data_IF_730583809794
#
_entry.id   IF_730583809794
#
_cell.length_a   1.000
_cell.length_b   1.000
_cell.length_c   1.000
_cell.angle_alpha   90.00
_cell.angle_beta   90.00
_cell.angle_gamma   90.00
#
_symmetry.space_group_name_H-M   'P 1'
#
loop_
_entity.id
_entity.type
_entity.pdbx_description
1 polymer ?
#
# COMPACT_ATOMS: atom_id res chain seq x y z
N UNK A 1 29.52 22.00 28.18
CA UNK A 1 29.12 20.28 27.90
C UNK A 1 29.09 19.48 29.38
N UNK A 2 29.95 19.49 30.21
CA UNK A 2 30.09 18.93 31.29
C UNK A 2 29.08 19.30 32.57
N UNK A 3 28.39 20.44 32.13
CA UNK A 3 27.41 20.69 33.96
C UNK A 3 25.84 19.81 33.13
N UNK A 4 25.98 20.25 31.52
CA UNK A 4 24.32 19.34 31.59
C UNK A 4 24.31 17.69 31.44
N UNK A 5 25.23 17.57 31.44
CA UNK A 5 25.54 15.81 31.55
C UNK A 5 25.61 15.66 32.74
N UNK A 6 25.97 16.71 33.83
CA UNK A 6 25.85 16.18 35.49
C UNK A 6 24.77 16.25 35.78
N UNK A 7 23.19 17.16 35.67
CA UNK A 7 22.15 17.43 35.31
C UNK A 7 21.09 16.55 34.72
N UNK A 8 21.38 15.45 34.05
CA UNK A 8 20.78 14.84 33.34
C UNK A 8 20.58 13.42 34.18
N UNK A 9 22.04 12.86 34.60
CA UNK A 9 22.30 12.03 35.71
C UNK A 9 22.01 12.16 36.95
N UNK A 10 22.03 13.40 37.24
CA UNK A 10 21.32 13.56 38.86
C UNK A 10 19.83 13.68 38.76
N UNK A 11 18.89 13.82 37.34
CA UNK A 11 18.20 13.88 37.37
C UNK A 11 17.07 11.98 37.28
N UNK A 12 18.12 11.17 36.64
CA UNK A 12 18.26 9.86 36.22
C UNK A 12 18.00 9.21 37.44
N UNK A 13 18.98 9.40 38.21
CA UNK A 13 19.14 9.11 39.94
C UNK A 13 17.94 9.21 40.83
N UNK A 14 17.42 10.19 40.75
CA UNK A 14 16.13 10.93 41.46
C UNK A 14 14.87 10.30 40.99
N UNK A 15 14.77 9.98 39.55
CA UNK A 15 13.62 9.29 39.37
C UNK A 15 14.06 7.16 39.49
N UNK A 16 14.97 6.92 39.45
CA UNK A 16 15.17 5.75 39.89
C UNK A 16 14.93 5.30 41.55
N UNK A 17 15.54 6.09 42.22
CA UNK A 17 15.54 6.50 43.71
C UNK A 17 13.95 6.62 44.14
N UNK A 18 13.12 7.22 43.32
CA UNK A 18 11.62 7.68 43.68
C UNK A 18 10.75 6.47 42.97
N UNK A 19 11.15 5.81 42.12
CA UNK A 19 10.40 4.58 41.67
C UNK A 19 10.13 3.41 42.64
N UNK A 20 10.88 3.32 44.08
CA UNK A 20 10.81 2.31 44.84
C UNK A 20 11.33 1.13 44.62
N UNK A 21 12.02 0.87 43.49
CA UNK A 21 12.46 -0.16 42.93
C UNK A 21 13.77 -0.73 43.96
N UNK A 22 13.97 -1.75 44.51
CA UNK A 22 15.32 -2.31 44.95
C UNK A 22 16.47 -2.48 44.01
N UNK A 23 17.29 -1.65 44.08
CA UNK A 23 18.38 -1.97 43.16
C UNK A 23 19.53 -3.32 43.26
N UNK A 24 18.96 -4.22 43.21
CA UNK A 24 19.93 -5.56 42.96
C UNK A 24 20.89 -5.34 42.38
N UNK A 25 22.18 -4.87 42.88
CA UNK A 25 23.62 -4.90 42.26
C UNK A 25 24.38 -5.56 41.30
N UNK A 26 23.68 -7.17 41.16
CA UNK A 26 24.16 -8.29 40.63
C UNK A 26 23.30 -8.67 39.13
N UNK A 27 21.95 -8.10 38.95
CA UNK A 27 21.42 -8.30 38.03
C UNK A 27 20.14 -7.94 36.86
N UNK A 28 21.11 -6.56 36.87
CA UNK A 28 20.90 -5.92 35.79
C UNK A 28 21.61 -4.74 35.10
N UNK A 29 22.07 -5.33 33.60
CA UNK A 29 22.66 -5.61 32.77
C UNK A 29 21.92 -5.05 31.96
N UNK A 30 21.91 -3.61 32.28
CA UNK A 30 20.77 -2.17 31.42
C UNK A 30 22.25 -2.10 30.03
N UNK A 31 21.73 -2.76 29.06
CA UNK A 31 22.63 -2.05 27.37
C UNK A 31 21.75 -0.98 27.23
N UNK A 32 22.00 0.09 27.40
CA UNK A 32 21.49 1.73 26.57
C UNK A 32 22.35 1.66 25.98
N UNK A 33 22.44 0.88 24.57
CA UNK A 33 22.91 1.24 23.40
C UNK A 33 22.26 2.55 22.72
N UNK A 34 22.70 3.73 23.28
CA UNK A 34 21.83 4.98 22.57
C UNK A 34 23.25 5.25 21.73
N UNK A 35 23.29 4.50 20.28
CA UNK A 35 23.91 5.07 19.08
C UNK A 35 22.99 6.11 18.62
N UNK A 36 24.24 7.34 19.57
CA UNK A 36 24.43 8.72 19.18
C UNK A 36 25.11 8.89 17.66
N UNK A 37 24.24 8.83 16.69
CA UNK A 37 25.28 9.00 15.38
C UNK A 37 26.73 9.72 16.04
N UNK A 38 27.31 9.52 15.73
CA UNK A 38 29.07 9.24 15.72
C UNK A 38 29.05 10.55 14.74
N UNK A 39 30.02 11.75 15.06
CA UNK A 39 30.19 12.65 14.13
C UNK A 39 31.02 12.21 13.17
N UNK A 40 30.67 12.34 12.51
CA UNK A 40 31.83 11.82 10.89
C UNK A 40 32.79 12.50 10.44
N UNK A 41 34.29 12.69 10.93
CA UNK A 41 35.39 13.00 10.29
C UNK A 41 35.17 12.72 8.56
N UNK A 42 34.64 13.86 8.14
CA UNK A 42 35.16 13.74 6.88
C UNK A 42 36.10 14.24 6.70
N UNK A 43 36.83 13.16 5.40
CA UNK A 43 38.45 12.87 4.79
C UNK A 43 38.69 14.70 4.15
N UNK A 44 38.64 15.72 4.94
CA UNK A 44 39.84 16.98 4.16
C UNK A 44 39.81 18.14 5.60
N UNK A 45 40.82 19.00 5.64
CA UNK A 45 41.31 20.29 6.04
C UNK A 45 39.74 21.34 6.30
N UNK A 46 38.76 21.58 5.47
CA UNK A 46 37.68 22.39 5.32
C UNK A 46 36.42 22.30 5.98
N UNK A 47 36.17 20.75 6.38
CA UNK A 47 34.78 20.48 6.83
C UNK A 47 35.11 19.71 8.03
N UNK A 48 34.31 20.10 9.41
CA UNK A 48 34.45 19.57 11.02
C UNK A 48 33.76 18.72 11.48
N UNK A 49 32.75 19.02 11.29
CA UNK A 49 31.47 17.59 11.59
C UNK A 49 30.20 18.43 10.28
N UNK A 50 29.46 17.44 10.38
CA UNK A 50 28.23 16.74 10.07
C UNK A 50 27.49 16.22 10.94
N UNK A 51 26.10 16.27 11.32
CA UNK A 51 25.29 16.13 12.29
C UNK A 51 24.04 16.04 11.52
N UNK A 52 23.21 15.08 11.46
CA UNK A 52 21.62 14.90 10.53
C UNK A 52 20.72 14.46 11.47
N UNK A 53 19.89 14.59 11.62
CA UNK A 53 18.31 14.63 12.55
C UNK A 53 16.91 14.70 11.71
N UNK A 54 16.26 13.63 12.15
CA UNK A 54 15.24 13.82 11.63
C UNK A 54 13.86 13.95 12.56
N UNK A 55 13.01 14.50 12.37
CA UNK A 55 11.60 15.45 13.22
C UNK A 55 10.68 14.56 12.25
N UNK A 56 9.87 14.18 12.81
CA UNK A 56 8.79 13.26 12.39
C UNK A 56 7.20 14.41 12.38
N UNK A 57 7.11 15.49 11.41
CA UNK A 57 6.01 15.89 11.22
C UNK A 57 4.43 15.38 11.48
N UNK A 58 4.30 14.40 10.78
CA UNK A 58 3.83 13.35 11.16
C UNK A 58 4.12 11.77 10.83
N UNK A 59 3.94 10.80 10.77
CA UNK A 59 4.14 9.69 10.57
C UNK A 59 4.52 9.56 9.05
N UNK A 60 4.29 10.39 8.31
CA UNK A 60 4.50 10.04 6.67
C UNK A 60 5.23 11.29 6.10
N UNK A 61 5.13 12.19 7.19
CA UNK A 61 6.06 13.29 7.05
C UNK A 61 7.38 13.85 8.01
N UNK A 62 8.49 13.20 7.47
CA UNK A 62 9.72 13.22 8.44
C UNK A 62 10.58 15.32 7.37
N UNK A 63 11.03 15.85 8.03
CA UNK A 63 11.50 16.78 8.31
C UNK A 63 13.36 16.58 8.34
N UNK A 64 14.00 16.58 7.69
CA UNK A 64 15.81 16.29 7.92
C UNK A 64 16.32 17.52 7.88
N UNK A 65 16.91 17.05 9.08
CA UNK A 65 17.89 18.67 9.47
C UNK A 65 19.42 18.17 8.79
N UNK A 66 20.11 18.75 8.34
CA UNK A 66 21.70 18.71 8.33
C UNK A 66 22.19 20.16 8.72
N UNK A 67 23.83 19.35 9.55
CA UNK A 67 23.99 21.10 10.51
C UNK A 67 25.52 20.39 10.15
N UNK A 68 25.98 21.82 9.50
CA UNK A 68 27.29 21.11 8.90
C UNK A 68 28.34 22.55 9.47
N UNK A 69 29.19 22.15 9.90
CA UNK A 69 30.52 22.71 10.30
C UNK A 69 31.45 22.67 9.62
N UNK A 70 32.03 23.85 9.15
CA UNK A 70 33.40 24.08 7.92
C UNK A 70 34.35 25.22 8.66
N UNK A 71 35.49 24.97 8.33
CA UNK A 71 36.13 26.24 8.50
C UNK A 71 36.26 27.34 7.80
N UNK A 72 35.95 28.58 8.49
CA UNK A 72 35.77 30.04 8.20
C UNK A 72 35.95 30.26 6.86
N UNK A 73 37.11 29.80 6.24
CA UNK A 73 38.04 30.46 4.94
C UNK A 73 36.51 30.10 4.33
N UNK A 74 36.16 28.81 3.87
CA UNK A 74 34.96 28.57 3.16
C UNK A 74 33.52 28.68 3.49
N UNK A 75 33.20 29.56 4.44
CA UNK A 75 32.25 29.86 4.34
C UNK A 75 31.62 31.49 3.87
N UNK A 76 30.20 31.61 3.50
CA UNK A 76 29.38 30.01 3.64
C UNK A 76 29.72 29.30 2.43
N UNK A 77 29.15 27.61 2.73
CA UNK A 77 29.27 26.79 2.05
C UNK A 77 28.18 27.53 0.34
N UNK A 78 28.91 27.58 -0.78
CA UNK A 78 28.31 27.33 -2.07
C UNK A 78 27.83 26.27 -2.55
N UNK A 79 26.42 26.20 -2.67
CA UNK A 79 25.65 24.55 -2.94
C UNK A 79 25.34 25.22 -4.37
N UNK A 80 25.25 23.89 -5.70
CA UNK A 80 25.30 24.13 -6.79
C UNK A 80 24.15 24.57 -6.76
N UNK A 81 23.35 25.71 -7.96
CA UNK A 81 22.78 26.08 -7.95
C UNK A 81 21.49 25.47 -9.01
N UNK A 82 22.17 24.06 -10.04
CA UNK A 82 21.64 23.18 -10.67
C UNK A 82 20.84 21.77 -9.70
N UNK A 83 21.95 21.49 -9.06
CA UNK A 83 21.73 19.80 -8.49
C UNK A 83 22.56 20.23 -6.99
N UNK A 84 22.27 20.91 -5.59
CA UNK A 84 22.61 21.03 -4.20
C UNK A 84 22.81 19.70 -3.60
N UNK A 85 21.65 18.76 -3.64
CA UNK A 85 21.52 17.69 -3.02
C UNK A 85 20.79 16.81 -3.56
N UNK A 86 21.29 15.32 -3.59
CA UNK A 86 21.02 14.54 -4.13
C UNK A 86 20.69 13.33 -3.03
N UNK A 87 19.36 12.69 -3.07
CA UNK A 87 18.90 11.87 -1.85
C UNK A 87 19.12 10.67 -2.27
N UNK A 88 19.38 9.68 -1.70
CA UNK A 88 19.57 7.74 -2.16
C UNK A 88 18.78 7.47 -1.30
N UNK A 89 17.61 6.46 -1.57
CA UNK A 89 16.67 6.06 -0.81
C UNK A 89 16.97 4.64 -0.39
N UNK A 90 17.28 4.00 0.12
CA UNK A 90 17.43 2.19 0.34
C UNK A 90 16.40 1.67 1.28
N UNK A 91 16.09 0.44 1.23
CA UNK A 91 15.56 -0.90 1.43
C UNK A 91 15.95 -1.96 1.79
N UNK A 92 16.27 -2.56 2.84
CA UNK A 92 17.35 -3.46 2.93
C UNK A 92 18.45 -3.58 2.28
N UNK A 93 19.49 -2.78 1.62
CA UNK A 93 20.37 -2.47 1.32
C UNK A 93 20.05 -2.04 -0.20
N UNK A 94 19.27 -2.41 -0.96
CA UNK A 94 19.39 -2.12 -2.18
C UNK A 94 18.46 -0.41 -2.66
N UNK A 95 19.02 0.21 -3.57
CA UNK A 95 19.00 1.51 -3.93
C UNK A 95 17.94 1.29 -4.92
N UNK A 96 16.53 1.77 -4.33
CA UNK A 96 15.28 2.20 -5.04
C UNK A 96 15.10 3.23 -5.19
N UNK A 97 15.26 4.80 -5.30
CA UNK A 97 15.21 5.53 -5.31
C UNK A 97 16.69 6.76 -5.52
N UNK A 98 16.71 7.75 -6.45
CA UNK A 98 17.55 8.76 -6.24
C UNK A 98 16.96 9.92 -6.82
N UNK A 99 16.81 10.83 -5.82
CA UNK A 99 16.25 12.52 -6.20
C UNK A 99 17.07 13.78 -5.82
N UNK A 100 16.70 14.53 -6.84
CA UNK A 100 17.44 15.70 -6.46
C UNK A 100 16.34 16.55 -5.94
N UNK A 101 16.97 17.23 -4.94
CA UNK A 101 16.02 18.15 -3.81
C UNK A 101 16.38 19.72 -4.55
N UNK A 102 14.88 20.26 -4.82
CA UNK A 102 15.61 22.00 -5.29
C UNK A 102 15.03 22.40 -4.01
N UNK A 103 13.88 22.13 -3.24
CA UNK A 103 13.28 23.72 -2.54
C UNK A 103 13.67 22.61 -1.09
N UNK A 104 14.95 23.55 -1.10
CA UNK A 104 15.70 23.65 0.72
C UNK A 104 15.56 24.79 1.13
N UNK A 105 15.64 24.92 2.72
CA UNK A 105 16.36 25.99 3.15
C UNK A 105 17.48 25.93 4.10
N UNK A 106 18.56 26.67 3.51
CA UNK A 106 19.60 27.22 4.13
C UNK A 106 19.81 28.43 4.70
N UNK A 107 20.02 27.87 5.77
CA UNK A 107 20.36 28.64 7.47
C UNK A 107 21.72 28.84 7.06
N UNK A 108 22.89 29.85 6.54
CA UNK A 108 23.88 30.23 6.51
C UNK A 108 24.55 30.64 7.96
N UNK A 109 25.78 29.67 8.14
CA UNK A 109 26.33 30.42 9.61
C UNK A 109 27.32 29.21 10.26
N UNK A 110 27.30 29.54 11.36
CA UNK A 110 28.56 27.92 11.88
C UNK A 110 27.47 27.98 12.94
N UNK A 111 26.63 26.59 12.70
CA UNK A 111 26.84 25.64 11.64
C UNK A 111 26.20 26.55 10.43
N UNK A 112 26.18 25.69 9.65
CA UNK A 112 25.17 26.30 8.52
C UNK A 112 24.12 24.96 8.70
N UNK A 113 22.93 25.85 8.41
CA UNK A 113 21.58 24.08 8.45
C UNK A 113 21.02 23.94 7.35
N UNK A 114 20.86 22.47 7.22
CA UNK A 114 19.80 22.99 5.82
C UNK A 114 18.42 21.87 6.14
N UNK A 115 17.31 22.44 5.57
CA UNK A 115 16.19 21.72 6.22
C UNK A 115 15.79 21.46 4.94
N UNK A 116 14.94 19.98 5.24
CA UNK A 116 13.98 19.49 3.60
C UNK A 116 13.26 18.81 4.76
N UNK A 117 11.75 18.83 3.28
CA UNK A 117 10.92 17.98 3.70
C UNK A 117 10.18 16.86 2.99
N UNK A 118 10.14 15.65 3.70
CA UNK A 118 10.29 14.51 2.85
C UNK A 118 9.38 13.42 3.07
N UNK A 119 7.79 14.28 2.75
CA UNK A 119 6.74 13.74 2.48
C UNK A 119 6.53 12.40 1.81
N UNK A 120 6.07 11.28 2.82
CA UNK A 120 6.12 9.94 1.75
C UNK A 120 5.76 9.92 0.35
N UNK A 121 4.64 10.76 0.11
CA UNK A 121 4.24 10.72 -1.86
C UNK A 121 4.89 11.27 -2.31
N UNK A 122 5.90 12.17 -2.03
CA UNK A 122 6.83 12.81 -2.64
C UNK A 122 8.11 11.55 -3.57
N UNK A 123 8.24 10.67 -2.10
CA UNK A 123 9.16 9.68 -2.65
C UNK A 123 8.48 8.78 -3.54
N UNK A 124 6.89 8.45 -3.35
CA UNK A 124 6.59 7.60 -4.06
C UNK A 124 6.83 5.81 -3.57
N UNK A 125 7.17 5.84 -2.11
CA UNK A 125 7.36 4.75 -1.16
C UNK A 125 5.99 4.81 -0.44
N UNK A 126 6.21 2.87 -0.34
CA UNK A 126 5.24 2.64 0.41
C UNK A 126 5.57 2.85 1.88
N UNK A 127 4.42 2.50 2.62
CA UNK A 127 4.86 2.05 4.12
C UNK A 127 5.87 1.15 4.45
N UNK A 128 6.83 1.35 5.52
CA UNK A 128 8.14 0.75 5.61
C UNK A 128 9.75 1.48 6.23
N UNK A 129 10.52 0.55 6.71
CA UNK A 129 11.32 1.41 7.34
C UNK A 129 12.53 1.50 6.39
N UNK A 130 13.75 2.33 5.88
CA UNK A 130 14.15 2.81 4.91
C UNK A 130 15.43 3.72 5.58
N UNK A 131 16.47 3.89 4.47
CA UNK A 131 17.19 4.39 5.01
C UNK A 131 18.05 4.96 3.66
N UNK A 132 18.06 6.64 4.45
CA UNK A 132 18.30 7.84 3.29
C UNK A 132 19.88 8.30 3.46
N UNK A 133 20.90 8.30 2.01
CA UNK A 133 22.19 9.03 2.52
C UNK A 133 21.91 10.23 1.49
N UNK A 134 22.68 10.98 2.03
CA UNK A 134 22.47 12.45 1.41
C UNK A 134 24.09 13.00 0.79
N UNK A 135 23.67 13.47 -0.36
CA UNK A 135 24.62 13.83 -1.31
C UNK A 135 25.05 15.46 -1.30
N UNK A 136 25.49 16.27 -0.91
CA UNK A 136 25.48 17.83 -0.99
C UNK A 136 26.86 18.38 -1.97
N UNK A 137 26.15 18.65 -2.99
CA UNK A 137 27.33 19.46 -4.03
C UNK A 137 27.51 20.93 -3.66
N UNK A 138 28.78 20.97 -3.19
CA UNK A 138 29.12 22.27 -3.02
C UNK A 138 30.38 22.96 -3.76
N UNK A 139 29.98 24.06 -4.45
CA UNK A 139 31.44 24.64 -5.45
C UNK A 139 31.93 24.80 -4.95
N UNK A 140 32.23 25.20 -3.81
CA UNK A 140 33.45 25.71 -3.11
C UNK A 140 33.97 24.31 -2.48
N UNK A 141 33.98 23.27 -2.87
CA UNK A 141 34.68 22.27 -2.29
C UNK A 141 34.89 21.42 -4.07
N UNK A 142 36.26 20.42 -3.08
CA UNK A 142 36.88 19.85 -4.39
C UNK A 142 36.16 18.34 -4.70
N UNK A 143 35.33 17.94 -3.67
CA UNK A 143 34.49 16.74 -3.35
C UNK A 143 32.56 17.18 -2.81
N UNK A 144 31.80 16.43 -3.26
CA UNK A 144 31.13 16.10 -2.74
C UNK A 144 30.78 16.19 -1.54
N UNK A 145 29.78 16.34 0.05
CA UNK A 145 29.85 15.73 0.92
C UNK A 145 28.71 14.74 0.95
N UNK A 146 29.05 13.41 1.51
CA UNK A 146 28.06 11.99 1.72
C UNK A 146 28.47 11.88 3.12
N UNK A 147 26.53 12.19 3.33
CA UNK A 147 26.35 11.36 4.76
C UNK A 147 26.60 10.24 5.13
N UNK A 148 26.67 9.55 6.60
CA UNK A 148 26.09 8.33 6.90
C UNK A 148 24.62 7.92 6.29
N UNK A 149 24.03 6.72 6.29
CA UNK A 149 22.58 6.01 6.11
C UNK A 149 22.15 6.82 7.27
N UNK A 150 20.91 7.46 6.86
CA UNK A 150 20.25 7.63 8.16
C UNK A 150 18.99 6.84 8.12
N UNK A 151 17.83 6.48 9.47
CA UNK A 151 17.05 5.08 9.26
C UNK A 151 15.59 6.27 9.17
N UNK A 152 15.13 5.82 8.29
CA UNK A 152 13.54 6.37 8.30
C UNK A 152 12.42 5.34 8.20
N UNK A 153 11.31 5.62 9.12
CA UNK A 153 10.10 4.95 9.59
C UNK A 153 9.18 5.55 8.86
N UNK A 154 8.17 5.36 7.48
CA UNK A 154 7.39 5.70 7.31
C UNK A 154 5.92 4.82 7.55
N UNK A 155 5.06 5.54 8.05
CA UNK A 155 3.68 5.36 7.76
C UNK A 155 2.27 5.99 7.67
N UNK A 156 1.41 5.83 6.75
CA UNK A 156 0.46 6.03 6.50
C UNK A 156 -0.73 6.12 7.89
N UNK A 157 -1.38 7.05 7.97
CA UNK A 157 -2.52 7.11 8.62
C UNK A 157 -3.65 6.80 7.98
N UNK A 158 -3.60 5.38 7.49
CA UNK A 158 -4.89 5.01 7.00
C UNK A 158 -5.84 3.90 7.46
N UNK A 159 -7.01 3.84 7.14
CA UNK A 159 -8.11 2.66 7.79
C UNK A 159 -8.74 1.77 7.18
N UNK A 160 -8.35 0.42 7.21
CA UNK A 160 -8.99 -0.91 6.41
C UNK A 160 -10.42 -1.07 7.33
N UNK A 161 -10.97 -1.21 6.37
CA UNK A 161 -12.34 -2.06 6.49
C UNK A 161 -12.86 -3.11 6.18
N UNK A 162 -12.95 -4.56 7.35
CA UNK A 162 -12.83 -5.84 7.19
C UNK A 162 -14.18 -6.06 5.79
N UNK A 163 -14.14 -7.09 4.64
CA UNK A 163 -15.36 -7.47 4.69
C UNK A 163 -16.40 -7.87 5.92
N UNK A 164 -17.76 -7.65 4.70
CA UNK A 164 -19.09 -8.02 5.61
C UNK A 164 -19.00 -9.33 5.65
N UNK A 165 -19.57 -10.04 6.68
CA UNK A 165 -19.52 -11.34 7.06
C UNK A 165 -20.98 -12.14 6.23
N UNK A 166 -22.18 -10.88 6.66
CA UNK A 166 -23.05 -11.33 5.79
C UNK A 166 -24.17 -9.96 5.17
N UNK A 167 -25.29 -10.23 4.69
CA UNK A 167 -25.92 -8.95 4.47
C UNK A 167 -27.31 -9.65 5.30
N UNK A 168 -28.43 -8.71 5.33
CA UNK A 168 -29.35 -9.10 6.10
C UNK A 168 -30.32 -9.74 4.62
N UNK A 169 -31.95 -10.08 5.04
CA UNK A 169 -32.43 -11.17 4.12
C UNK A 169 -33.00 -10.00 3.06
N UNK A 170 -33.20 -8.55 3.69
CA UNK A 170 -34.18 -7.52 3.18
C UNK A 170 -33.44 -6.65 2.14
N UNK A 171 -31.90 -6.87 2.40
CA UNK A 171 -30.80 -6.04 1.24
C UNK A 171 -30.64 -7.34 0.21
N UNK A 172 -29.76 -6.39 -0.83
CA UNK A 172 -28.88 -6.96 -1.59
C UNK A 172 -27.63 -6.69 -1.71
N UNK A 173 -26.47 -7.52 -1.74
CA UNK A 173 -25.48 -6.90 -1.87
C UNK A 173 -24.55 -7.01 -3.26
N UNK A 174 -24.50 -5.90 -3.99
CA UNK A 174 -23.77 -5.62 -5.07
C UNK A 174 -22.30 -5.24 -4.92
N UNK A 175 -21.99 -6.07 -5.68
CA UNK A 175 -20.31 -5.53 -6.30
C UNK A 175 -20.04 -5.26 -7.68
N UNK A 176 -18.80 -3.61 -7.42
CA UNK A 176 -19.39 -3.03 -8.27
C UNK A 176 -17.96 -2.71 -7.92
N UNK A 177 -17.25 -2.87 -9.36
CA UNK A 177 -16.30 -2.34 -9.86
C UNK A 177 -15.68 -0.90 -10.45
N UNK A 178 -14.97 -0.05 -9.72
CA UNK A 178 -14.65 1.33 -9.63
C UNK A 178 -13.01 1.46 -10.15
N UNK A 179 -12.49 2.36 -10.58
CA UNK A 179 -11.05 2.49 -11.10
C UNK A 179 -10.63 3.31 -9.76
N UNK A 180 -9.39 2.95 -9.51
CA UNK A 180 -8.62 3.25 -8.79
C UNK A 180 -7.89 5.06 -8.93
N UNK A 181 -7.66 6.00 -8.20
CA UNK A 181 -6.92 7.26 -8.49
C UNK A 181 -5.98 7.45 -9.46
N UNK A 182 -5.44 6.71 -9.98
CA UNK A 182 -4.80 6.81 -11.31
C UNK A 182 -5.22 6.03 -12.93
N UNK A 183 -6.36 5.29 -12.09
CA UNK A 183 -6.86 4.58 -13.37
C UNK A 183 -6.52 3.09 -13.64
N UNK A 184 -5.38 2.88 -13.10
CA UNK A 184 -4.86 1.73 -13.33
C UNK A 184 -5.18 0.40 -13.22
N UNK A 185 -6.16 0.52 -12.01
CA UNK A 185 -6.49 -0.65 -11.35
C UNK A 185 -8.24 -0.18 -11.40
N UNK A 186 -9.19 -1.63 -11.54
CA UNK A 186 -10.40 -1.97 -10.66
C UNK A 186 -10.63 -2.54 -8.98
N UNK A 187 -11.04 -1.31 -8.17
CA UNK A 187 -11.18 -2.14 -7.11
C UNK A 187 -12.92 -2.60 -6.93
N UNK A 188 -13.23 -4.05 -6.61
CA UNK A 188 -14.48 -4.18 -6.34
C UNK A 188 -15.02 -3.61 -5.19
N UNK A 189 -16.07 -3.04 -5.09
CA UNK A 189 -16.92 -2.26 -4.44
C UNK A 189 -18.54 -2.95 -3.84
N UNK A 190 -18.50 -3.77 -1.96
CA UNK A 190 -19.56 -3.90 -2.34
C UNK A 190 -20.58 -3.02 -1.90
N UNK A 191 -21.98 -2.63 -2.25
CA UNK A 191 -22.83 -1.93 -2.11
C UNK A 191 -23.75 -2.47 -1.72
N UNK A 192 -24.48 -1.78 -0.81
CA UNK A 192 -25.39 -3.00 0.40
C UNK A 192 -27.08 -2.02 -0.38
N UNK A 193 -27.99 -2.41 -0.77
CA UNK A 193 -29.06 -1.83 -1.11
C UNK A 193 -30.37 -2.45 -0.77
N UNK A 194 -31.46 -1.89 -0.42
CA UNK A 194 -32.81 -2.53 -0.42
C UNK A 194 -32.66 -4.16 -1.16
N UNK A 195 -33.40 -4.85 -0.67
CA UNK A 195 -33.66 -5.82 -1.93
C UNK A 195 -34.23 -6.28 -3.13
N UNK A 196 -33.45 -6.36 -4.26
CA UNK A 196 -34.37 -6.06 -5.61
C UNK A 196 -34.45 -7.57 -6.09
N UNK A 197 -35.69 -7.27 -7.01
CA UNK A 197 -35.72 -9.19 -7.42
C UNK A 197 -35.19 -8.56 -9.20
N UNK A 198 -34.24 -7.75 -9.34
CA UNK A 198 -33.50 -7.46 -11.05
C UNK A 198 -31.87 -6.79 -10.47
N UNK A 199 -31.57 -7.61 -9.91
CA UNK A 199 -29.61 -7.60 -9.39
C UNK A 199 -29.07 -6.81 -11.09
N UNK A 200 -29.19 -7.53 -12.27
CA UNK A 200 -28.92 -6.91 -13.50
C UNK A 200 -28.57 -5.68 -13.63
N UNK A 201 -30.64 -5.14 -13.75
CA UNK A 201 -30.86 -3.62 -13.70
C UNK A 201 -30.05 -2.72 -12.64
N UNK A 202 -30.75 -3.05 -11.34
CA UNK A 202 -29.68 -2.62 -10.24
C UNK A 202 -27.84 -2.45 -10.18
N UNK A 203 -26.96 -3.37 -10.95
CA UNK A 203 -26.21 -3.63 -10.56
C UNK A 203 -25.39 -2.22 -11.57
N UNK A 204 -26.29 -2.29 -12.83
CA UNK A 204 -25.73 -0.84 -13.91
C UNK A 204 -26.54 0.03 -13.31
N UNK A 205 -27.46 0.36 -12.73
CA UNK A 205 -28.27 1.80 -12.17
C UNK A 205 -27.01 2.71 -10.89
N UNK A 206 -26.60 1.16 -10.32
CA UNK A 206 -25.67 1.77 -9.13
C UNK A 206 -24.08 2.09 -9.82
N UNK A 207 -23.49 1.15 -10.89
CA UNK A 207 -22.68 1.74 -11.37
C UNK A 207 -22.39 3.05 -12.23
N UNK A 208 -23.66 3.53 -13.17
CA UNK A 208 -23.80 5.18 -13.33
C UNK A 208 -24.35 6.12 -12.27
N UNK A 209 -24.03 5.65 -11.05
CA UNK A 209 -24.06 6.17 -10.07
C UNK A 209 -22.83 6.58 -9.70
N UNK A 210 -21.42 6.09 -9.64
CA UNK A 210 -20.42 6.26 -9.70
C UNK A 210 -20.42 5.41 -8.37
N UNK A 211 -19.05 5.73 -7.44
CA UNK A 211 -18.55 5.51 -5.82
C UNK A 211 -19.37 6.46 -4.99
N UNK A 212 -19.61 6.03 -3.95
CA UNK A 212 -19.67 7.07 -2.92
C UNK A 212 -18.18 7.80 -2.51
N UNK A 213 -18.58 9.17 -2.06
CA UNK A 213 -17.46 10.51 -2.18
C UNK A 213 -16.77 9.91 -1.24
N UNK A 214 -16.97 9.17 0.11
CA UNK A 214 -16.44 8.57 1.21
C UNK A 214 -15.50 7.68 1.23
N UNK A 215 -15.46 7.16 -0.04
CA UNK A 215 -14.38 6.06 -0.60
C UNK A 215 -13.40 6.62 -1.16
N UNK A 216 -13.06 7.97 -1.67
CA UNK A 216 -11.99 8.75 -2.17
C UNK A 216 -12.01 7.69 -3.00
N UNK A 217 -12.09 7.54 -4.02
CA UNK A 217 -12.12 7.15 -5.62
C UNK A 217 -12.89 8.01 -6.58
N UNK A 218 -12.72 8.26 -7.78
CA UNK A 218 -12.76 8.99 -8.80
C UNK A 218 -14.78 8.91 -8.74
N UNK A 219 -15.07 10.47 -8.83
CA UNK A 219 -16.36 9.94 -8.91
C UNK A 219 -17.07 10.14 -10.31
N UNK A 220 -18.08 9.66 -10.22
CA UNK A 220 -18.87 9.58 -11.62
C UNK A 220 -19.08 8.44 -12.57
N UNK A 221 -19.83 8.13 -13.17
CA UNK A 221 -20.63 6.53 -13.90
C UNK A 221 -18.65 6.26 -14.65
N UNK A 222 -18.33 5.01 -14.16
CA UNK A 222 -17.29 4.46 -14.91
C UNK A 222 -18.21 4.09 -16.47
N UNK A 223 -19.05 3.54 -16.81
CA UNK A 223 -20.08 3.49 -17.86
C UNK A 223 -20.61 3.99 -18.59
N UNK A 224 -20.43 3.69 -20.27
CA UNK A 224 -21.86 4.41 -21.00
C UNK A 224 -23.22 4.16 -20.30
N UNK A 225 -24.45 5.23 -20.72
CA UNK A 225 -25.68 4.93 -20.75
C UNK A 225 -25.98 3.64 -21.13
N UNK A 226 -27.27 3.22 -20.08
CA UNK A 226 -27.69 1.56 -20.95
C UNK A 226 -28.87 1.99 -20.89
N UNK A 227 -29.13 1.52 -21.89
CA UNK A 227 -30.84 1.53 -22.67
C UNK A 227 -31.63 0.51 -22.49
N UNK A 228 -30.99 -1.10 -22.24
CA UNK A 228 -31.51 -2.48 -22.07
C UNK A 228 -30.91 -3.34 -21.86
N UNK A 229 -31.13 -4.14 -20.94
CA UNK A 229 -30.68 -5.30 -20.34
C UNK A 229 -31.38 -7.09 -20.40
N UNK A 230 -30.84 -7.82 -20.90
CA UNK A 230 -31.11 -9.15 -20.63
C UNK A 230 -30.19 -10.19 -20.50
N UNK A 231 -30.63 -11.41 -20.07
CA UNK A 231 -30.26 -12.38 -19.70
C UNK A 231 -30.49 -13.84 -20.61
N UNK A 232 -29.09 -13.86 -21.31
CA UNK A 232 -29.33 -15.82 -21.92
C UNK A 232 -28.52 -16.37 -21.98
N UNK A 233 -28.33 -17.36 -21.40
CA UNK A 233 -28.08 -18.66 -20.96
C UNK A 233 -26.68 -18.63 -20.94
N UNK A 234 -26.71 -17.19 -19.82
CA UNK A 234 -25.45 -16.90 -18.78
C UNK A 234 -25.05 -15.20 -19.13
N UNK A 235 -24.92 -15.08 -20.41
CA UNK A 235 -24.84 -14.39 -21.13
C UNK A 235 -25.68 -12.45 -20.73
N UNK A 236 -25.06 -11.47 -20.28
CA UNK A 236 -25.64 -10.18 -20.05
C UNK A 236 -25.16 -9.62 -21.35
N UNK A 237 -26.90 -9.21 -21.88
CA UNK A 237 -26.69 -8.69 -23.24
C UNK A 237 -27.36 -7.13 -22.70
N UNK A 238 -26.10 -6.31 -23.03
CA UNK A 238 -25.99 -4.84 -22.74
C UNK A 238 -26.31 -4.14 -23.79
N UNK A 239 -27.18 -3.24 -23.89
CA UNK A 239 -27.54 -2.13 -25.11
C UNK A 239 -27.23 -0.95 -24.72
N UNK A 240 -26.35 -0.96 -25.75
CA UNK A 240 -26.02 1.16 -25.47
C UNK A 240 -26.54 1.96 -27.05
N UNK A 241 -26.54 3.23 -26.99
CA UNK A 241 -26.57 4.05 -27.70
C UNK A 241 -25.52 3.20 -28.58
N UNK A 242 -25.57 3.72 -30.19
CA UNK A 242 -24.71 3.71 -31.04
C UNK A 242 -23.20 5.00 -30.73
N UNK A 243 -23.61 5.97 -30.26
CA UNK A 243 -22.45 7.06 -29.91
C UNK A 243 -22.61 6.83 -28.11
N UNK A 244 -21.43 6.38 -27.76
CA UNK A 244 -21.09 6.54 -26.32
C UNK A 244 -19.98 7.31 -25.73
N UNK A 245 -19.81 8.31 -26.74
CA UNK A 245 -19.37 9.68 -26.27
C UNK A 245 -17.42 8.97 -26.08
N UNK A 246 -17.01 9.68 -24.55
CA UNK A 246 -15.83 9.91 -24.10
C UNK A 246 -15.22 8.01 -24.22
N UNK A 247 -16.53 6.92 -23.71
CA UNK A 247 -16.32 5.55 -24.15
C UNK A 247 -15.52 5.27 -25.41
N UNK A 248 -15.40 6.00 -26.16
CA UNK A 248 -15.23 5.31 -27.80
C UNK A 248 -14.26 6.08 -27.72
N UNK A 249 -13.79 7.44 -27.66
CA UNK A 249 -12.87 8.36 -28.06
C UNK A 249 -11.46 8.33 -27.00
N UNK A 250 -11.23 7.35 -26.00
CA UNK A 250 -10.19 7.58 -25.27
C UNK A 250 -9.86 6.39 -24.65
N UNK A 251 -8.97 5.29 -25.22
CA UNK A 251 -8.46 4.08 -24.76
C UNK A 251 -8.55 4.02 -23.28
N UNK A 252 -8.78 5.22 -22.43
CA UNK A 252 -8.16 4.77 -20.82
C UNK A 252 -9.43 4.61 -20.24
N UNK A 253 -10.84 5.41 -20.64
CA UNK A 253 -12.41 5.68 -20.67
C UNK A 253 -12.74 4.16 -21.18
N UNK A 254 -12.69 3.90 -22.71
CA UNK A 254 -12.65 2.39 -23.18
C UNK A 254 -13.07 1.14 -21.99
N UNK A 255 -11.57 1.24 -22.06
CA UNK A 255 -10.95 0.11 -20.88
C UNK A 255 -11.72 0.26 -19.87
N UNK A 256 -12.17 0.80 -18.97
CA UNK A 256 -12.51 1.22 -17.83
C UNK A 256 -14.12 1.10 -17.84
N UNK A 257 -14.77 1.52 -18.76
CA UNK A 257 -16.19 1.07 -19.31
C UNK A 257 -16.26 -0.41 -19.12
N UNK A 258 -15.37 -0.74 -20.07
CA UNK A 258 -15.81 -2.51 -20.77
C UNK A 258 -15.65 -3.05 -19.42
N UNK A 259 -14.43 -3.52 -18.54
CA UNK A 259 -13.96 -3.96 -17.31
C UNK A 259 -14.87 -3.52 -16.25
N UNK A 260 -15.26 -2.49 -16.27
CA UNK A 260 -16.07 -2.02 -14.57
C UNK A 260 -17.25 -2.71 -15.26
N UNK A 261 -18.12 -2.83 -16.50
CA UNK A 261 -19.68 -3.46 -16.88
C UNK A 261 -19.22 -5.22 -16.61
N UNK A 262 -18.03 -5.63 -17.48
CA UNK A 262 -18.12 -7.01 -17.25
C UNK A 262 -17.78 -7.39 -16.12
N UNK A 263 -16.94 -7.12 -15.20
CA UNK A 263 -16.56 -7.68 -13.90
C UNK A 263 -17.42 -7.70 -12.91
N UNK A 264 -18.68 -6.45 -12.93
CA UNK A 264 -19.82 -5.86 -12.04
C UNK A 264 -20.75 -6.74 -12.12
N UNK A 265 -21.23 -6.76 -13.72
CA UNK A 265 -22.16 -7.99 -13.79
C UNK A 265 -21.93 -9.01 -13.85
N UNK A 266 -20.55 -9.57 -13.96
CA UNK A 266 -19.81 -11.01 -13.93
C UNK A 266 -20.38 -11.69 -12.24
N UNK A 267 -19.99 -10.55 -11.01
CA UNK A 267 -20.16 -10.60 -10.04
C UNK A 267 -21.38 -11.74 -9.33
N UNK A 268 -22.56 -11.55 -10.52
CA UNK A 268 -23.57 -12.17 -10.32
C UNK A 268 -23.43 -13.39 -10.42
N UNK A 269 -23.92 -14.57 -10.09
CA UNK A 269 -23.62 -15.79 -10.30
C UNK A 269 -24.13 -16.85 -11.48
N UNK A 270 -25.36 -16.02 -12.15
CA UNK A 270 -26.09 -16.54 -12.88
C UNK A 270 -25.49 -15.58 -14.32
N UNK A 271 -24.29 -14.57 -14.31
CA UNK A 271 -23.98 -14.32 -15.23
C UNK A 271 -22.04 -14.81 -15.30
N UNK A 272 -22.52 -15.83 -16.82
CA UNK A 272 -20.38 -15.69 -17.15
C UNK A 272 -19.86 -14.78 -18.32
N UNK A 273 -20.61 -14.01 -18.75
CA UNK A 273 -20.37 -12.69 -19.73
C UNK A 273 -20.94 -11.57 -19.70
N UNK A 274 -20.60 -10.94 -20.84
CA UNK A 274 -21.18 -9.93 -21.04
C UNK A 274 -21.23 -9.90 -22.49
N UNK A 275 -22.19 -9.33 -23.46
CA UNK A 275 -22.66 -9.10 -24.71
C UNK A 275 -23.16 -8.05 -24.72
N UNK A 276 -21.85 -6.74 -25.83
CA UNK A 276 -22.57 -5.39 -25.81
C UNK A 276 -23.81 -5.51 -27.21
N UNK A 277 -24.11 -4.95 -27.38
CA UNK A 277 -24.96 -4.44 -28.22
C UNK A 277 -25.26 -2.80 -28.56
N UNK A 278 -24.91 -2.27 -29.71
CA UNK A 278 -24.99 -0.64 -30.12
C UNK A 278 -26.49 -0.60 -31.42
N UNK A 279 -27.18 0.09 -30.90
CA UNK A 279 -28.56 0.44 -31.39
C UNK A 279 -28.97 -1.16 -32.20
N UNK A 280 -29.25 -2.01 -31.05
CA UNK A 280 -29.46 -3.11 -31.17
C UNK A 280 -28.82 -4.30 -31.89
N UNK A 281 -27.32 -4.02 -32.79
CA UNK A 281 -26.60 -4.79 -33.24
C UNK A 281 -25.27 -5.17 -32.99
N UNK A 282 -25.21 -5.84 -33.14
CA UNK A 282 -23.81 -6.38 -32.86
C UNK A 282 -22.29 -5.56 -33.94
N UNK A 283 -21.56 -4.47 -33.08
CA UNK A 283 -20.15 -4.15 -33.72
C UNK A 283 -19.21 -5.29 -34.03
N UNK A 284 -18.11 -5.42 -34.84
CA UNK A 284 -16.97 -5.82 -34.96
C UNK A 284 -15.99 -5.06 -33.69
N UNK A 285 -16.33 -3.50 -33.65
CA UNK A 285 -15.48 -2.92 -32.74
C UNK A 285 -16.22 -1.58 -32.50
N UNK A 286 -15.77 -1.13 -31.17
CA UNK A 286 -16.76 0.02 -30.21
C UNK A 286 -15.50 0.08 -28.90
N UNK A 287 -15.97 0.63 -28.42
CA UNK A 287 -14.82 1.15 -26.91
C UNK A 287 -14.05 1.35 -27.60
N UNK A 288 -13.38 2.45 -28.30
CA UNK A 288 -11.34 2.58 -28.91
C UNK A 288 -11.19 1.16 -29.17
N UNK A 289 -11.68 1.23 -30.73
CA UNK A 289 -11.14 -0.48 -31.49
C UNK A 289 -10.96 -1.33 -30.58
N UNK A 290 -12.13 -1.67 -29.43
CA UNK A 290 -11.82 -2.86 -28.29
C UNK A 290 -13.04 -3.94 -29.52
N UNK A 291 -12.51 -5.30 -29.64
CA UNK A 291 -13.19 -6.42 -29.89
C UNK A 291 -14.75 -6.19 -29.20
N UNK A 292 -15.81 -6.44 -30.02
CA UNK A 292 -17.38 -6.79 -29.10
C UNK A 292 -17.71 -7.63 -29.98
N UNK A 293 -17.49 -8.40 -30.63
CA UNK A 293 -18.41 -9.31 -32.13
C UNK A 293 -18.84 -10.35 -31.24
N UNK A 294 -18.29 -10.30 -30.18
CA UNK A 294 -18.44 -11.58 -29.14
C UNK A 294 -18.76 -11.42 -27.64
N UNK A 295 -19.21 -12.02 -26.80
CA UNK A 295 -19.11 -12.04 -25.51
C UNK A 295 -17.78 -12.17 -24.95
N UNK A 296 -17.64 -10.89 -23.92
CA UNK A 296 -16.40 -10.46 -22.93
C UNK A 296 -16.77 -11.40 -22.14
N UNK A 297 -15.96 -11.90 -21.51
CA UNK A 297 -15.63 -12.59 -19.94
C UNK A 297 -14.55 -12.44 -19.09
N UNK A 298 -15.15 -11.92 -17.98
CA UNK A 298 -14.39 -11.35 -16.63
C UNK A 298 -13.03 -11.86 -16.79
N UNK A 299 -11.61 -11.49 -16.05
CA UNK A 299 -10.37 -12.19 -16.19
C UNK A 299 -10.42 -13.19 -15.26
N UNK A 300 -9.97 -14.87 -15.63
CA UNK A 300 -9.23 -15.61 -15.08
C UNK A 300 -7.82 -15.74 -13.88
N UNK A 301 -6.81 -14.84 -14.32
CA UNK A 301 -5.49 -14.86 -14.03
C UNK A 301 -5.71 -14.74 -12.34
N UNK A 302 -4.82 -15.28 -11.49
CA UNK A 302 -4.28 -14.55 -10.29
C UNK A 302 -4.27 -13.61 -10.61
N UNK A 303 -4.42 -12.84 -8.99
CA UNK A 303 -4.83 -11.51 -8.75
C UNK A 303 -3.26 -11.82 -7.28
N UNK A 304 -2.96 -10.79 -6.61
CA UNK A 304 -2.34 -10.46 -5.08
C UNK A 304 -3.83 -9.35 -4.86
N UNK A 305 -4.11 -9.40 -3.98
CA UNK A 305 -4.92 -8.65 -3.38
C UNK A 305 -4.31 -7.51 -2.17
N UNK A 306 -3.88 -6.26 -3.01
CA UNK A 306 -3.16 -5.58 -2.64
C UNK A 306 -3.59 -4.22 -1.63
N UNK A 307 -3.47 -3.67 -0.64
CA UNK A 307 -3.84 -2.60 -0.14
C UNK A 307 -3.73 -1.40 -1.24
N UNK A 308 -4.55 -0.49 -1.08
CA UNK A 308 -4.76 0.41 -2.20
C UNK A 308 -5.11 1.81 -1.29
N UNK A 309 -4.44 2.99 -1.02
CA UNK A 309 -4.86 3.90 0.14
C UNK A 309 -5.70 4.95 -0.94
N UNK A 310 -6.53 5.29 -0.56
CA UNK A 310 -7.75 6.63 -1.04
C UNK A 310 -7.02 8.19 -0.76
N UNK A 311 -8.00 9.05 -1.52
CA UNK A 311 -7.82 10.48 -0.79
C UNK A 311 -8.64 10.59 0.23
N UNK A 312 -9.39 9.77 0.76
CA UNK A 312 -10.00 10.01 2.32
C UNK A 312 -8.97 9.05 3.42
N UNK A 313 -7.85 8.41 2.65
CA UNK A 313 -7.50 7.37 3.76
C UNK A 313 -8.07 6.23 4.20
N UNK A 314 -8.81 5.80 3.64
CA UNK A 314 -9.19 4.51 3.25
C UNK A 314 -8.03 3.63 2.71
N UNK A 315 -7.79 2.43 3.23
CA UNK A 315 -7.46 1.30 2.54
C UNK A 315 -8.76 0.50 1.54
N UNK A 316 -8.13 0.29 0.53
CA UNK A 316 -9.22 -0.91 0.07
C UNK A 316 -8.96 -2.15 -0.70
N UNK A 317 -8.73 -3.06 -0.64
CA UNK A 317 -7.94 -4.34 -1.24
C UNK A 317 -8.04 -4.55 -2.29
N UNK A 318 -7.34 -3.71 -3.67
CA UNK A 318 -7.24 -4.33 -5.02
C UNK A 318 -6.91 -5.32 -5.30
N UNK A 319 -6.91 -5.81 -6.27
CA UNK A 319 -7.12 -6.98 -7.26
C UNK A 319 -5.92 -6.11 -8.31
N UNK A 320 -5.00 -6.93 -8.17
CA UNK A 320 -3.81 -6.58 -9.42
C UNK A 320 -2.84 -7.94 -10.08
N UNK A 321 -3.36 -7.99 -11.27
CA UNK A 321 -3.21 -9.11 -12.08
C UNK A 321 -1.30 -9.41 -12.14
N UNK A 322 -1.32 -10.95 -11.16
CA UNK A 322 -0.12 -11.62 -10.84
C UNK A 322 1.01 -11.42 -12.22
N UNK A 323 1.79 -10.55 -12.13
CA UNK A 323 2.92 -10.79 -13.14
C UNK A 323 4.14 -11.48 -12.92
N UNK A 324 4.09 -12.42 -12.86
CA UNK A 324 5.14 -13.32 -11.71
C UNK A 324 5.42 -14.79 -12.88
N UNK A 325 6.74 -15.06 -12.69
CA UNK A 325 7.42 -15.70 -13.80
C UNK A 325 6.96 -17.34 -13.03
N UNK A 326 6.56 -17.87 -12.25
CA UNK A 326 6.34 -19.21 -11.76
C UNK A 326 5.59 -18.50 -10.39
N UNK A 327 4.57 -19.61 -10.73
CA UNK A 327 3.15 -19.52 -9.98
C UNK A 327 3.17 -20.26 -8.75
N UNK A 328 3.93 -20.21 -7.64
CA UNK A 328 4.36 -21.26 -6.88
C UNK A 328 3.89 -20.41 -5.39
N UNK A 329 3.70 -21.36 -4.50
CA UNK A 329 2.78 -21.03 -3.39
C UNK A 329 3.65 -19.78 -2.79
N UNK A 330 5.11 -20.11 -2.43
CA UNK A 330 6.06 -19.51 -1.86
C UNK A 330 6.27 -17.60 -2.94
N UNK A 331 6.26 -18.05 -4.19
CA UNK A 331 6.41 -16.63 -5.35
C UNK A 331 5.03 -15.60 -4.88
N UNK A 332 4.00 -16.40 -4.41
CA UNK A 332 2.69 -15.74 -4.65
C UNK A 332 2.89 -15.15 -3.32
N UNK A 333 3.34 -15.72 -2.07
CA UNK A 333 2.94 -15.28 -1.06
C UNK A 333 4.08 -14.02 -0.86
N UNK A 334 5.78 -13.94 -1.43
CA UNK A 334 6.48 -13.19 -1.25
C UNK A 334 5.67 -11.98 -2.47
N UNK A 335 5.12 -12.39 -3.39
CA UNK A 335 4.60 -11.46 -3.95
C UNK A 335 3.52 -10.24 -3.29
N UNK A 336 3.44 -10.42 -1.91
CA UNK A 336 2.85 -9.47 -1.31
C UNK A 336 3.06 -8.74 -0.16
N UNK A 337 5.08 -9.23 -0.23
CA UNK A 337 5.91 -8.05 -0.10
C UNK A 337 6.71 -7.17 -0.82
N UNK A 338 7.19 -6.22 -0.11
CA UNK A 338 8.15 -5.32 -0.95
C UNK A 338 9.12 -5.72 -1.97
N UNK A 339 9.77 -6.00 -0.70
CA UNK A 339 11.32 -6.84 -1.37
C UNK A 339 11.06 -7.72 -3.05
N UNK A 340 10.13 -8.17 -2.84
CA UNK A 340 9.51 -9.27 -4.07
C UNK A 340 9.03 -7.88 -4.73
N UNK A 341 8.26 -7.14 -4.93
CA UNK A 341 7.83 -6.70 -6.29
C UNK A 341 7.74 -5.16 -5.71
N UNK A 342 8.92 -4.74 -6.16
CA UNK A 342 9.32 -2.95 -5.51
C UNK A 342 8.56 -2.29 -7.10
N UNK A 343 8.58 -2.82 -8.28
CA UNK A 343 8.07 -2.21 -9.31
C UNK A 343 6.38 -1.72 -8.97
N UNK A 344 5.96 -2.58 -8.26
CA UNK A 344 4.17 -2.88 -8.19
C UNK A 344 3.96 -1.82 -7.09
N UNK A 345 4.70 -1.46 -5.84
CA UNK A 345 4.04 -0.90 -5.13
C UNK A 345 4.90 0.20 -4.87
N UNK A 346 3.92 1.20 -4.15
CA UNK A 346 4.43 2.61 -4.16
C UNK A 346 3.16 3.60 -3.24
N UNK A 347 3.38 4.73 -3.01
CA UNK A 347 2.47 5.66 -1.74
C UNK A 347 1.17 5.18 -1.96
N UNK A 348 0.52 4.70 -2.80
CA UNK A 348 -0.90 4.23 -2.55
C UNK A 348 -0.95 2.84 -2.86
N UNK A 349 -0.34 1.80 -3.26
CA UNK A 349 -0.36 0.33 -3.70
C UNK A 349 0.55 0.35 -2.42
N UNK A 350 -0.02 -0.19 -1.07
CA UNK A 350 0.34 -0.45 -0.29
C UNK A 350 0.67 -2.49 -0.20
N UNK A 351 2.15 -2.68 0.42
CA UNK A 351 1.73 -4.33 0.48
C UNK A 351 1.34 -4.67 1.92
N UNK A 352 1.47 -5.74 1.68
CA UNK A 352 0.23 -6.37 2.73
C UNK A 352 0.26 -6.92 3.82
N UNK A 353 1.72 -7.64 3.37
CA UNK A 353 2.54 -8.71 3.93
C UNK A 353 3.75 -8.18 4.64
N UNK A 354 4.28 -7.77 5.43
CA UNK A 354 5.56 -7.33 6.26
C UNK A 354 6.90 -8.15 6.25
N UNK A 355 7.65 -7.84 5.74
CA UNK A 355 9.43 -9.14 5.52
C UNK A 355 9.48 -9.93 6.51
N UNK A 356 9.34 -9.90 7.41
CA UNK A 356 9.73 -10.78 8.91
C UNK A 356 8.67 -11.12 8.83
N UNK A 357 7.33 -11.41 7.96
CA UNK A 357 6.41 -12.59 8.09
C UNK A 357 6.93 -14.00 7.15
N UNK A 358 7.31 -14.86 7.44
CA UNK A 358 7.95 -16.02 6.46
C UNK A 358 6.92 -16.68 6.60
N UNK A 359 6.90 -17.71 5.14
CA UNK A 359 6.08 -18.76 4.93
C UNK A 359 7.02 -19.78 4.71
N UNK A 360 6.85 -20.74 6.33
CA UNK A 360 7.89 -21.68 6.37
C UNK A 360 7.64 -23.41 5.68
N UNK A 361 6.27 -23.43 5.54
CA UNK A 361 5.85 -24.65 4.46
C UNK A 361 4.30 -24.37 4.26
N UNK A 362 3.98 -25.50 3.31
CA UNK A 362 2.51 -25.40 3.02
C UNK A 362 2.27 -26.68 2.00
N UNK A 363 0.86 -26.75 2.98
CA UNK A 363 0.30 -27.94 2.04
C UNK A 363 -0.95 -27.68 1.23
N UNK A 364 -1.23 -28.60 0.40
CA UNK A 364 -2.77 -28.66 -0.43
C UNK A 364 -3.31 -30.17 -0.13
N UNK A 365 -4.75 -30.22 0.20
CA UNK A 365 -5.26 -31.24 0.80
C UNK A 365 -7.22 -30.90 -0.13
N UNK A 366 -7.02 -31.24 -1.38
CA UNK A 366 -8.19 -30.90 -2.23
C UNK A 366 -8.12 -29.27 -2.78
N UNK A 367 -9.17 -28.56 -2.55
CA UNK A 367 -9.36 -27.28 -2.48
C UNK A 367 -8.82 -26.42 -0.97
N UNK A 368 -8.23 -26.94 -0.15
CA UNK A 368 -7.77 -26.42 0.80
C UNK A 368 -6.52 -26.10 0.99
N UNK A 369 -5.78 -25.22 1.10
CA UNK A 369 -4.88 -24.67 1.13
C UNK A 369 -4.03 -24.56 2.78
N UNK A 370 -3.18 -25.11 3.02
CA UNK A 370 -2.84 -24.91 4.63
C UNK A 370 -1.79 -23.70 4.59
N UNK A 371 -1.02 -22.54 5.25
CA UNK A 371 0.09 -21.87 5.10
C UNK A 371 0.72 -22.01 6.69
N UNK A 372 1.85 -22.60 6.57
CA UNK A 372 2.79 -22.59 7.98
C UNK A 372 3.66 -21.21 8.34
N UNK A 373 3.49 -20.33 8.88
CA UNK A 373 3.76 -19.09 9.30
C UNK A 373 4.92 -19.09 10.63
N UNK A 374 5.59 -18.30 10.59
CA UNK A 374 6.41 -17.93 11.59
C UNK A 374 5.94 -17.15 12.87
N UNK A 375 6.25 -16.76 13.65
CA UNK A 375 5.73 -16.31 15.16
C UNK A 375 5.79 -14.86 14.64
N UNK A 376 6.37 -14.22 13.59
CA UNK A 376 6.17 -12.77 13.31
C UNK A 376 4.69 -12.67 12.71
N UNK A 377 4.29 -13.71 12.40
CA UNK A 377 2.96 -13.06 11.97
C UNK A 377 1.38 -12.91 12.65
N UNK A 378 2.09 -13.34 14.41
CA UNK A 378 0.96 -12.56 15.19
C UNK A 378 1.41 -11.57 15.81
N UNK A 379 2.73 -11.36 15.23
CA UNK A 379 3.06 -9.72 15.77
C UNK A 379 3.14 -8.75 14.88
N UNK A 380 2.92 -9.21 13.70
CA UNK A 380 2.81 -8.26 12.30
C UNK A 380 1.39 -7.12 12.93
N UNK A 381 1.60 -5.94 12.59
CA UNK A 381 0.43 -4.75 12.67
C UNK A 381 -0.09 -5.03 13.78
N UNK A 382 0.87 -5.30 15.29
CA UNK A 382 0.04 -5.36 16.79
C UNK A 382 -0.46 -4.41 17.67
N UNK A 383 -0.03 -3.39 16.53
CA UNK A 383 -0.53 -2.16 17.51
C UNK A 383 -1.61 -1.13 16.26
N UNK A 384 -2.04 -2.07 14.69
CA UNK A 384 -2.70 -1.90 13.50
C UNK A 384 -4.23 -3.32 13.30
N UNK A 385 -4.68 -3.25 14.32
CA UNK A 385 -5.59 -4.35 14.30
C UNK A 385 -6.41 -4.21 12.64
N UNK A 386 -6.62 -3.25 12.27
CA UNK A 386 -7.55 -2.90 11.04
C UNK A 386 -6.21 -3.64 9.68
N UNK A 387 -4.89 -2.86 9.83
CA UNK A 387 -4.14 -3.67 9.27
C UNK A 387 -4.07 -5.00 9.35
N UNK A 388 -3.50 -5.01 10.19
CA UNK A 388 -3.73 -7.26 10.59
C UNK A 388 -4.73 -7.85 10.13
N UNK A 389 -5.91 -7.38 9.96
CA UNK A 389 -7.01 -8.19 9.13
C UNK A 389 -6.55 -7.88 7.63
N UNK A 390 -6.15 -6.73 7.46
CA UNK A 390 -5.62 -6.23 5.95
C UNK A 390 -5.00 -7.32 5.28
N UNK A 391 -4.16 -7.88 6.68
CA UNK A 391 -3.00 -8.53 6.17
C UNK A 391 -3.49 -9.92 5.40
N UNK A 392 -4.44 -10.54 6.72
CA UNK A 392 -5.35 -11.76 6.53
C UNK A 392 -5.85 -12.14 5.35
N UNK A 393 -7.04 -10.67 5.25
CA UNK A 393 -7.68 -10.68 4.64
C UNK A 393 -7.38 -10.92 2.59
N UNK A 394 -5.85 -10.00 2.56
CA UNK A 394 -4.88 -9.90 1.49
C UNK A 394 -4.49 -11.40 0.86
N UNK A 395 -4.39 -12.25 1.53
CA UNK A 395 -3.69 -13.44 1.82
C UNK A 395 -5.23 -14.08 1.53
N UNK A 396 -5.53 -14.09 2.08
CA UNK A 396 -6.80 -14.93 1.96
C UNK A 396 -7.50 -14.88 0.52
N UNK A 397 -7.82 -13.61 0.08
CA UNK A 397 -8.52 -13.12 -1.62
C UNK A 397 -7.17 -13.54 -2.45
N UNK A 398 -5.62 -13.06 -2.22
CA UNK A 398 -4.93 -13.90 -3.54
C UNK A 398 -4.84 -14.99 -3.39
N UNK A 399 -4.70 -16.06 -2.66
CA UNK A 399 -4.83 -17.70 -2.25
C UNK A 399 -6.03 -17.84 -3.13
N UNK A 400 -7.19 -17.51 -3.27
CA UNK A 400 -8.46 -17.84 -3.09
C UNK A 400 -9.05 -17.44 -4.53
N UNK A 401 -7.89 -16.40 -5.14
CA UNK A 401 -8.14 -16.21 -6.92
C UNK A 401 -7.66 -17.49 -7.71
N UNK A 402 -6.84 -18.28 -6.99
CA UNK A 402 -6.01 -19.34 -8.04
C UNK A 402 -7.49 -20.71 -8.12
N UNK A 403 -7.78 -21.20 -9.20
CA UNK A 403 -9.04 -21.71 -10.37
C UNK A 403 -9.16 -22.97 -9.28
N UNK A 404 -7.98 -23.27 -8.23
CA UNK A 404 -8.28 -24.71 -7.15
C UNK A 404 -8.33 -25.02 -5.80
N UNK A 405 -8.60 -23.03 -5.54
CA UNK A 405 -7.96 -22.93 -3.79
C UNK A 405 -9.31 -22.07 -3.66
N UNK A 406 -10.30 -22.83 -2.92
CA UNK A 406 -11.36 -22.46 -1.87
C UNK A 406 -11.41 -21.95 -0.66
N UNK A 407 -10.13 -22.33 0.14
CA UNK A 407 -10.56 -22.13 1.71
C UNK A 407 -8.73 -21.85 1.57
N UNK A 408 -8.20 -21.25 2.95
CA UNK A 408 -6.83 -21.04 3.22
C UNK A 408 -6.85 -21.57 4.82
N UNK A 409 -6.09 -22.24 5.83
CA UNK A 409 -5.65 -22.25 6.84
C UNK A 409 -4.36 -21.72 7.27
N UNK A 410 -4.70 -21.02 8.30
CA UNK A 410 -3.19 -20.30 8.90
C UNK A 410 -2.71 -21.59 9.90
N UNK A 411 -1.53 -21.72 10.03
CA UNK A 411 -1.06 -22.45 11.28
C UNK A 411 0.65 -21.75 11.25
N UNK A 412 0.91 -21.45 13.10
CA UNK A 412 1.40 -20.36 13.79
C UNK A 412 2.51 -20.87 14.57
N UNK A 413 3.71 -21.29 13.39
CA UNK A 413 5.07 -21.61 15.17
C UNK A 413 4.52 -21.27 15.72
N UNK A 414 4.75 -22.06 17.41
CA UNK A 414 4.88 -21.88 18.63
C UNK A 414 2.89 -21.72 18.98
N UNK A 415 1.95 -21.79 18.24
CA UNK A 415 0.79 -21.15 18.22
C UNK A 415 -0.11 -22.59 18.16
N UNK A 416 -0.47 -23.32 18.90
CA UNK A 416 -1.54 -24.28 19.14
C UNK A 416 -2.99 -24.04 19.16
N UNK A 417 -3.42 -23.11 19.38
CA UNK A 417 -5.00 -22.29 19.37
C UNK A 417 -4.93 -20.95 20.16
N UNK A 418 -5.85 -20.30 19.49
CA UNK A 418 -5.46 -18.82 19.60
C UNK A 418 -5.42 -17.94 21.00
N UNK A 419 -5.04 -16.72 20.48
CA UNK A 419 -5.67 -15.39 21.62
C UNK A 419 -5.04 -14.40 21.13
N UNK A 420 -5.68 -13.15 20.83
CA UNK A 420 -6.91 -12.45 21.26
C UNK A 420 -8.02 -12.78 20.36
N UNK A 421 -9.19 -12.75 20.21
CA UNK A 421 -9.75 -11.99 19.32
C UNK A 421 -9.93 -11.76 17.81
N UNK A 422 -9.30 -12.03 16.53
CA UNK A 422 -8.68 -11.52 15.69
C UNK A 422 -8.50 -11.78 14.70
N UNK A 423 -7.44 -13.27 14.67
CA UNK A 423 -7.52 -14.24 13.66
C UNK A 423 -7.96 -15.48 13.72
N UNK A 424 -8.14 -16.15 12.69
CA UNK A 424 -8.99 -17.49 13.03
C UNK A 424 -7.22 -18.65 12.91
N UNK A 425 -7.03 -19.67 13.25
CA UNK A 425 -5.97 -20.33 12.86
C UNK A 425 -6.41 -21.69 13.36
N UNK A 426 -5.50 -22.49 12.60
CA UNK A 426 -6.19 -24.01 12.95
C UNK A 426 -7.49 -24.46 11.92
N UNK A 427 -8.16 -23.63 11.16
CA UNK A 427 -9.18 -23.99 10.88
C UNK A 427 -9.26 -23.10 8.89
N UNK A 428 -10.56 -23.81 8.20
CA UNK A 428 -10.16 -23.46 7.04
C UNK A 428 -11.23 -22.33 7.11
N UNK A 429 -10.26 -20.73 6.50
CA UNK A 429 -11.21 -19.16 5.64
C UNK A 429 -12.14 -19.86 4.35
N UNK A 430 -12.73 -19.19 4.24
CA UNK A 430 -13.86 -18.94 3.16
C UNK A 430 -13.29 -17.79 2.80
N UNK A 431 -12.96 -16.93 1.58
CA UNK A 431 -13.13 -15.28 1.59
C UNK A 431 -14.62 -14.70 1.48
N UNK A 432 -15.02 -12.89 2.44
CA UNK A 432 -16.30 -12.70 1.93
C UNK A 432 -16.09 -12.68 0.55
N UNK A 433 -17.76 -12.83 0.06
CA UNK A 433 -17.91 -12.22 -0.91
C UNK A 433 -17.99 -10.73 -1.47
N UNK A 434 -18.48 -9.86 0.34
CA UNK A 434 -18.54 -8.93 0.23
C UNK A 434 -17.56 -7.73 1.06
N UNK A 435 -16.55 -7.68 -0.33
CA UNK A 435 -15.23 -7.03 0.22
C UNK A 435 -15.41 -5.56 -0.05
N UNK A 436 -14.55 -4.91 0.44
CA UNK A 436 -14.48 -3.50 0.38
C UNK A 436 -16.17 -2.81 0.26
N UNK A 437 -16.79 -3.25 1.65
CA UNK A 437 -17.69 -2.49 1.77
C UNK A 437 -18.13 -1.39 1.65
N UNK A 438 -18.60 0.00 1.15
CA UNK A 438 -19.33 1.09 0.83
C UNK A 438 -19.42 1.96 1.75
N UNK A 439 -19.57 1.36 3.05
CA UNK A 439 -19.81 1.85 4.36
C UNK A 439 -19.07 3.11 4.74
#
# INVERSE_FOLDING_TARGET
>A
MSRSIRAILLLIMIFVAASGMPLYADSMNFDFNFEFATPFNSSKEDIVAIDTSITMLSPSHPRLEISITANEKILPLQFSQTNPIELSIYFEDSLINTLEMKDITIIHGEPTIIQMDLPQNLLDIPDGNYEIDIKLTVENLEAPIVSSKIPVTYHTDATYVEALKSVTRNETALTLYFPDNDINHLVPITRVIPYTRTPLRSTIDHLTQGPKEALGLPVGSPIPTVQGLSLNRGIANVYLPRDIGTYDQHATSARIAVESTVNSLSAINEVQGVQFYFDNQILNFSFHETIVDKPIYPSKNPEFYVGNITNTNRILLTPVPMSIESLTIDSIFNGLKYSNQQILFNYNLQPTVPEEVVLLDYTIEGAALELKLNEAFMNAYIDYPDRRKMMVDSILYTFTSLENIESIEFQVEGFASGLPDEIPLNQPLIPSPYINPES
#
